data_IF_864020523042
#
_entry.id   IF_864020523042
#
_cell.length_a   1.000
_cell.length_b   1.000
_cell.length_c   1.000
_cell.angle_alpha   90.00
_cell.angle_beta   90.00
_cell.angle_gamma   90.00
#
_symmetry.space_group_name_H-M   'P 1'
#
loop_
_entity.id
_entity.type
_entity.pdbx_description
1 polymer ?
#
# COMPACT_ATOMS: atom_id res chain seq x y z
N UNK A 1 17.74 13.99 1.30
CA UNK A 1 16.56 14.19 0.68
C UNK A 1 15.64 13.83 0.56
N UNK A 2 14.58 14.19 0.86
CA UNK A 2 13.24 13.63 1.06
C UNK A 2 12.32 13.99 -0.25
N UNK A 3 11.42 12.83 -0.48
CA UNK A 3 11.10 12.54 -2.00
C UNK A 3 10.32 13.65 -2.62
N UNK A 4 9.70 14.41 -2.26
CA UNK A 4 9.01 15.92 -2.78
C UNK A 4 10.06 16.53 -3.01
N UNK A 5 11.70 16.80 -2.64
CA UNK A 5 12.59 17.52 -2.95
C UNK A 5 13.39 17.10 -4.32
N UNK A 6 13.62 15.37 -4.27
CA UNK A 6 13.82 15.00 -5.22
C UNK A 6 12.89 14.90 -6.35
N UNK A 7 11.59 15.25 -6.41
CA UNK A 7 10.56 15.13 -7.95
C UNK A 7 10.91 16.84 -7.75
N UNK A 8 10.57 17.59 -7.65
CA UNK A 8 10.55 19.14 -7.39
C UNK A 8 11.87 19.68 -8.18
N UNK A 9 13.28 18.76 -8.05
CA UNK A 9 14.05 19.16 -8.80
C UNK A 9 14.58 18.76 -10.13
N UNK A 10 13.73 18.10 -10.39
CA UNK A 10 13.84 17.16 -12.00
C UNK A 10 13.25 17.90 -12.87
N UNK A 11 13.42 18.44 -14.38
CA UNK A 11 12.62 18.76 -15.36
C UNK A 11 12.05 17.85 -16.47
N UNK A 12 11.59 18.08 -17.22
CA UNK A 12 11.13 17.69 -18.32
C UNK A 12 11.51 16.34 -18.88
N UNK A 13 13.15 16.72 -18.68
CA UNK A 13 13.84 15.67 -19.92
C UNK A 13 14.26 14.24 -19.09
N UNK A 14 14.48 14.55 -17.46
CA UNK A 14 14.63 13.30 -16.96
C UNK A 14 13.46 13.17 -16.64
N UNK A 15 12.17 13.31 -16.77
CA UNK A 15 10.60 12.81 -16.64
C UNK A 15 10.72 11.79 -17.91
N UNK A 16 10.54 12.65 -18.80
CA UNK A 16 10.98 11.96 -20.20
C UNK A 16 12.03 10.48 -20.48
N UNK A 17 12.81 10.38 -19.95
CA UNK A 17 14.34 9.59 -19.67
C UNK A 17 13.56 8.35 -18.89
N UNK A 18 13.29 8.97 -17.86
CA UNK A 18 12.45 7.89 -16.65
C UNK A 18 11.31 7.47 -17.23
N UNK A 19 10.42 7.63 -17.78
CA UNK A 19 9.03 7.22 -18.80
C UNK A 19 9.69 6.22 -19.75
N UNK A 20 10.55 6.39 -20.65
CA UNK A 20 11.28 5.53 -21.67
C UNK A 20 11.93 4.52 -21.26
N UNK A 21 12.65 4.28 -19.94
CA UNK A 21 13.22 3.12 -19.39
C UNK A 21 11.99 2.65 -19.20
N UNK A 22 10.61 3.05 -18.07
CA UNK A 22 9.60 2.02 -17.39
C UNK A 22 9.05 1.88 -18.48
N UNK A 23 8.84 1.81 -19.84
CA UNK A 23 8.28 1.55 -21.35
C UNK A 23 8.75 0.25 -21.60
N UNK A 24 9.86 0.14 -21.85
CA UNK A 24 10.63 -0.70 -22.00
C UNK A 24 11.06 -1.73 -21.07
N UNK A 25 10.80 -1.46 -19.67
CA UNK A 25 11.06 -2.50 -18.61
C UNK A 25 10.21 -3.68 -18.40
N UNK A 26 9.57 -3.36 -19.55
CA UNK A 26 8.63 -5.18 -19.32
C UNK A 26 9.13 -6.18 -20.42
N UNK A 27 10.14 -5.75 -21.33
CA UNK A 27 11.11 -6.63 -22.09
C UNK A 27 12.38 -6.54 -22.16
N UNK A 28 12.66 -6.22 -21.05
CA UNK A 28 14.19 -5.74 -20.88
C UNK A 28 14.49 -5.67 -19.58
N UNK A 29 15.41 -6.61 -18.51
CA UNK A 29 15.73 -6.65 -17.35
C UNK A 29 16.85 -4.85 -17.61
N UNK A 30 17.92 -4.51 -17.95
CA UNK A 30 18.45 -3.45 -18.71
C UNK A 30 17.85 -2.91 -20.05
N UNK A 31 17.29 -1.89 -19.94
CA UNK A 31 16.89 -1.07 -21.43
C UNK A 31 18.21 -0.31 -21.73
N UNK A 32 18.33 -1.07 -23.01
CA UNK A 32 19.75 -0.96 -23.72
C UNK A 32 19.53 0.78 -23.92
N UNK A 33 20.74 1.69 -24.24
CA UNK A 33 20.99 2.91 -23.95
C UNK A 33 19.99 3.72 -25.84
N UNK A 34 20.27 2.99 -26.18
CA UNK A 34 19.93 3.21 -27.72
C UNK A 34 18.19 3.30 -28.01
N UNK A 35 17.80 2.57 -26.89
CA UNK A 35 16.23 2.57 -26.99
C UNK A 35 15.76 3.29 -25.99
N UNK A 36 16.23 3.69 -24.82
CA UNK A 36 15.85 5.39 -24.12
C UNK A 36 15.82 5.91 -24.86
N UNK A 37 16.99 6.11 -25.34
CA UNK A 37 17.90 8.04 -26.09
C UNK A 37 16.37 7.74 -27.21
N UNK A 38 16.12 6.90 -27.87
CA UNK A 38 15.76 6.82 -29.21
C UNK A 38 13.89 7.26 -28.68
N UNK A 39 13.31 6.70 -27.59
CA UNK A 39 12.45 6.58 -26.90
C UNK A 39 12.14 7.93 -26.05
N UNK A 40 12.96 8.58 -25.85
CA UNK A 40 13.00 9.18 -25.27
C UNK A 40 12.70 11.20 -25.83
N UNK A 41 13.10 11.32 -27.30
CA UNK A 41 12.99 11.94 -28.54
C UNK A 41 13.63 13.50 -27.65
N UNK A 42 14.88 12.89 -26.76
CA UNK A 42 15.65 14.17 -26.96
C UNK A 42 17.05 14.37 -27.90
N UNK A 43 17.36 15.04 -28.03
CA UNK A 43 18.97 15.45 -28.45
C UNK A 43 20.06 15.07 -27.73
N UNK A 44 20.99 14.67 -28.53
CA UNK A 44 22.17 13.86 -27.39
C UNK A 44 22.49 13.91 -26.42
N UNK A 45 22.94 15.71 -26.63
CA UNK A 45 23.17 16.86 -25.23
C UNK A 45 22.42 16.44 -24.20
N UNK A 46 21.24 16.54 -24.60
CA UNK A 46 20.15 16.87 -23.36
C UNK A 46 19.69 15.18 -22.81
N UNK A 47 19.40 14.79 -23.66
CA UNK A 47 19.50 12.70 -22.99
C UNK A 47 20.71 12.79 -21.99
N UNK A 48 21.94 13.13 -22.76
CA UNK A 48 23.17 12.63 -21.71
C UNK A 48 23.33 13.42 -20.65
N UNK A 49 22.43 14.46 -20.37
CA UNK A 49 22.86 15.63 -19.16
C UNK A 49 21.31 15.05 -18.28
N UNK A 50 20.36 14.89 -18.96
CA UNK A 50 19.55 14.25 -17.72
C UNK A 50 19.88 12.95 -17.19
N UNK A 51 20.47 11.93 -18.36
CA UNK A 51 21.02 10.36 -17.64
C UNK A 51 21.92 11.10 -16.73
N UNK A 52 22.79 11.58 -16.67
CA UNK A 52 23.71 12.07 -16.07
C UNK A 52 23.01 12.49 -14.30
N UNK A 53 22.36 13.37 -14.41
CA UNK A 53 21.27 13.65 -12.88
C UNK A 53 20.74 12.53 -12.59
N UNK A 54 19.65 11.99 -13.38
CA UNK A 54 18.93 10.68 -12.77
C UNK A 54 20.03 9.37 -12.12
N UNK A 55 21.63 9.24 -12.43
CA UNK A 55 22.43 8.48 -12.18
C UNK A 55 22.51 8.95 -11.03
N UNK A 56 23.01 10.38 -10.83
CA UNK A 56 23.33 11.18 -9.75
C UNK A 56 22.51 11.07 -8.47
N UNK A 57 21.33 11.15 -9.09
CA UNK A 57 20.36 11.54 -8.49
C UNK A 57 19.79 9.70 -7.43
N UNK A 58 20.34 8.86 -7.71
CA UNK A 58 19.88 7.43 -8.08
C UNK A 58 18.86 6.85 -8.46
N UNK A 59 18.54 7.57 -9.59
CA UNK A 59 16.77 7.03 -9.94
C UNK A 59 16.78 6.20 -10.57
N UNK A 60 17.78 6.23 -11.66
CA UNK A 60 17.93 4.62 -12.17
C UNK A 60 19.46 3.95 -12.17
N UNK A 61 19.60 2.89 -12.62
CA UNK A 61 20.83 2.12 -12.44
C UNK A 61 21.60 2.13 -13.63
N UNK A 62 22.66 2.11 -14.02
CA UNK A 62 22.88 1.62 -15.38
C UNK A 62 24.23 0.61 -15.15
N UNK A 63 24.22 -0.24 -16.38
CA UNK A 63 24.71 -1.43 -16.78
C UNK A 63 25.75 -1.23 -17.34
N UNK A 64 27.08 -1.74 -17.48
CA UNK A 64 28.04 -1.60 -18.13
C UNK A 64 28.47 -2.76 -18.55
N UNK A 65 28.77 -3.29 -20.23
CA UNK A 65 29.36 -4.59 -20.58
C UNK A 65 28.48 -4.89 -21.59
N UNK A 66 28.49 -6.20 -21.89
CA UNK A 66 27.37 -6.37 -22.93
C UNK A 66 26.37 -6.17 -22.79
N UNK A 67 25.46 -6.26 -21.86
CA UNK A 67 23.93 -5.20 -21.59
C UNK A 67 23.90 -4.22 -20.80
N UNK A 68 24.45 -3.49 -21.68
CA UNK A 68 24.76 -1.78 -21.74
C UNK A 68 23.38 -1.60 -21.33
N UNK A 69 22.65 -0.62 -20.61
CA UNK A 69 21.43 -0.23 -20.42
C UNK A 69 20.84 0.46 -18.83
N UNK A 70 19.58 0.97 -18.55
CA UNK A 70 18.60 1.40 -17.57
C UNK A 70 18.23 0.79 -17.34
N UNK A 71 17.88 0.28 -15.64
CA UNK A 71 16.54 -0.04 -14.94
C UNK A 71 16.45 1.01 -14.17
N UNK A 72 15.05 1.12 -13.87
CA UNK A 72 14.63 2.09 -12.83
C UNK A 72 15.33 1.83 -11.35
N UNK A 73 15.43 2.84 -10.15
CA UNK A 73 15.46 2.04 -8.89
C UNK A 73 13.99 2.35 -8.44
N UNK A 74 13.95 2.44 -7.14
CA UNK A 74 12.88 2.20 -6.41
C UNK A 74 12.16 3.76 -6.35
N UNK A 75 13.47 4.67 -6.00
CA UNK A 75 12.96 6.08 -6.10
C UNK A 75 12.34 6.72 -7.63
N UNK A 76 13.09 5.93 -8.32
CA UNK A 76 12.70 6.16 -10.04
C UNK A 76 11.39 6.01 -10.29
N UNK A 77 10.87 5.11 -9.67
CA UNK A 77 9.41 4.77 -9.74
C UNK A 77 8.85 5.27 -8.65
N UNK A 78 9.31 6.07 -7.54
CA UNK A 78 8.25 6.94 -7.11
C UNK A 78 7.81 8.08 -7.45
N UNK A 79 9.09 8.89 -8.02
CA UNK A 79 8.86 10.18 -9.03
C UNK A 79 7.65 9.58 -9.83
N UNK A 80 7.82 8.87 -10.47
CA UNK A 80 6.84 8.84 -11.98
C UNK A 80 5.51 8.34 -11.20
N UNK A 81 5.47 8.54 -9.97
CA UNK A 81 4.10 7.79 -9.64
C UNK A 81 3.70 8.86 -8.70
N UNK A 82 4.41 10.08 -8.20
CA UNK A 82 4.00 11.01 -7.87
C UNK A 82 3.98 12.16 -8.79
N UNK A 83 4.88 12.52 -9.92
CA UNK A 83 4.48 12.73 -11.00
C UNK A 83 3.55 12.40 -11.93
N UNK A 84 2.65 11.56 -12.20
CA UNK A 84 1.50 11.33 -12.49
C UNK A 84 0.03 11.54 -11.28
N UNK A 85 -0.01 12.09 -10.19
CA UNK A 85 -0.51 11.77 -9.14
C UNK A 85 -1.14 13.54 -9.41
N UNK A 86 0.12 14.48 -9.50
CA UNK A 86 0.13 15.90 -9.59
C UNK A 86 -0.46 16.15 -10.95
N UNK A 87 0.30 15.57 -11.81
CA UNK A 87 -0.42 15.73 -13.34
C UNK A 87 -1.92 15.77 -13.60
N UNK A 88 -2.15 15.03 -12.66
CA UNK A 88 -3.91 14.66 -12.77
C UNK A 88 -4.78 15.54 -11.79
N UNK A 89 -3.89 16.10 -11.16
CA UNK A 89 -4.53 17.26 -9.82
C UNK A 89 -5.12 16.25 -8.82
N UNK A 90 -4.20 15.30 -8.50
CA UNK A 90 -4.98 14.23 -7.47
C UNK A 90 -4.15 15.05 -5.94
N UNK A 91 -2.83 15.02 -5.74
CA UNK A 91 -2.25 16.06 -4.93
C UNK A 91 -1.49 17.60 -5.35
N UNK A 92 -1.27 18.02 -4.64
CA UNK A 92 -0.83 19.32 -5.07
C UNK A 92 0.79 19.29 -3.96
N UNK A 93 0.84 18.58 -2.76
CA UNK A 93 2.26 18.76 -2.16
C UNK A 93 1.88 16.92 -1.57
N UNK A 94 3.53 17.08 -1.38
CA UNK A 94 3.96 15.41 -0.74
C UNK A 94 4.49 16.12 0.46
N UNK A 95 3.78 15.51 1.52
CA UNK A 95 4.24 16.04 2.73
C UNK A 95 5.55 15.48 3.17
N UNK A 96 5.63 14.89 4.64
CA UNK A 96 6.45 14.42 5.83
C UNK A 96 5.83 12.68 5.18
N UNK A 97 6.75 11.85 5.80
CA UNK A 97 6.52 10.54 6.11
C UNK A 97 6.06 10.05 7.31
N UNK A 98 5.18 9.56 7.42
CA UNK A 98 4.64 9.46 8.45
C UNK A 98 4.52 8.07 8.45
N UNK A 99 4.99 7.06 8.00
CA UNK A 99 5.11 5.27 8.12
C UNK A 99 5.62 4.73 7.45
N UNK A 100 6.73 4.24 8.71
CA UNK A 100 7.93 3.16 7.89
C UNK A 100 6.78 1.98 7.91
N UNK A 101 6.07 1.49 6.94
CA UNK A 101 5.71 0.07 6.93
C UNK A 101 6.96 -1.34 6.45
N UNK A 102 6.82 -2.45 7.15
CA UNK A 102 7.38 -3.62 6.83
C UNK A 102 6.96 -3.71 4.71
N UNK A 103 5.81 -3.19 4.77
CA UNK A 103 5.21 -3.53 3.15
C UNK A 103 5.22 -2.09 2.55
N UNK A 104 5.90 -1.07 3.27
CA UNK A 104 5.73 0.05 2.08
C UNK A 104 5.99 1.40 2.79
N UNK A 105 6.13 2.15 2.60
CA UNK A 105 6.12 4.08 3.12
C UNK A 105 4.98 4.66 2.68
N UNK A 106 4.62 5.39 3.62
CA UNK A 106 3.47 6.11 3.74
C UNK A 106 3.98 7.72 4.40
N UNK A 107 2.89 8.80 2.98
CA UNK A 107 3.44 9.77 3.24
C UNK A 107 1.88 10.78 3.08
N UNK A 108 1.99 11.75 3.91
CA UNK A 108 0.78 12.69 4.18
C UNK A 108 1.26 13.36 2.50
N UNK A 109 -0.10 13.52 1.81
CA UNK A 109 -0.10 14.29 0.95
C UNK A 109 -1.62 15.62 0.83
N UNK A 110 -1.48 16.47 0.17
CA UNK A 110 -2.42 17.34 0.54
C UNK A 110 -2.99 17.43 -0.87
N UNK A 111 -4.38 17.73 -1.20
CA UNK A 111 -4.51 17.65 -2.80
C UNK A 111 -5.04 19.56 -2.83
N UNK A 112 -4.92 19.55 -4.13
CA UNK A 112 -5.53 20.57 -4.91
C UNK A 112 -6.24 21.30 -3.93
N UNK A 113 -7.71 21.18 -3.47
CA UNK A 113 -8.70 21.79 -2.73
C UNK A 113 -8.70 21.71 -1.04
N UNK A 114 -6.71 21.45 -0.64
CA UNK A 114 -6.49 21.30 0.60
C UNK A 114 -6.94 20.56 1.39
N UNK A 115 -7.52 19.57 0.70
CA UNK A 115 -7.81 18.08 2.03
C UNK A 115 -6.34 17.44 2.00
N UNK A 116 -6.21 16.81 3.30
CA UNK A 116 -5.81 16.15 3.60
C UNK A 116 -5.41 14.80 2.95
N UNK A 117 -4.34 14.14 2.53
CA UNK A 117 -4.57 12.55 1.79
C UNK A 117 -3.16 11.70 2.36
N UNK A 118 -3.17 10.71 2.30
CA UNK A 118 -2.30 9.78 2.50
C UNK A 118 -1.64 9.01 1.18
N UNK A 119 -0.27 9.26 0.77
CA UNK A 119 0.08 8.34 -0.27
C UNK A 119 0.82 7.17 0.07
N UNK A 120 0.82 5.66 -0.19
CA UNK A 120 1.44 4.28 0.26
C UNK A 120 2.08 4.15 -1.10
N UNK A 121 2.93 3.84 -0.65
CA UNK A 121 4.45 3.43 -1.59
C UNK A 121 4.50 2.36 -1.30
N UNK A 122 4.53 0.96 -2.47
CA UNK A 122 4.52 -0.23 -2.12
C UNK A 122 6.03 -0.72 -1.87
N UNK A 123 6.42 -1.66 -1.23
CA UNK A 123 7.74 -2.04 -1.88
C UNK A 123 8.22 -3.61 -1.45
N UNK A 124 7.91 -4.15 -2.37
CA UNK A 124 8.50 -5.88 -2.25
C UNK A 124 10.13 -5.91 -2.49
N UNK A 125 9.55 -6.85 -1.71
CA UNK A 125 11.85 -7.39 -1.53
C UNK A 125 12.30 -6.50 -0.49
N UNK A 126 11.61 -5.96 0.75
CA UNK A 126 12.65 -5.90 1.70
C UNK A 126 12.52 -7.10 2.47
N UNK A 127 13.57 -7.27 3.59
CA UNK A 127 14.21 -9.10 3.64
C UNK A 127 13.04 -9.34 4.31
N UNK A 128 11.69 -8.82 5.32
CA UNK A 128 10.49 -8.39 5.83
C UNK A 128 9.82 -9.63 4.69
N UNK A 129 9.53 -9.29 3.73
CA UNK A 129 8.75 -9.68 2.29
C UNK A 129 9.42 -10.99 2.14
N UNK A 130 11.07 -10.98 1.89
CA UNK A 130 11.44 -12.25 1.58
C UNK A 130 10.91 -13.61 2.33
N UNK A 131 10.76 -13.30 4.17
CA UNK A 131 10.04 -14.64 4.77
C UNK A 131 8.84 -14.80 4.39
N UNK A 132 7.82 -13.74 3.86
CA UNK A 132 6.49 -13.80 3.75
C UNK A 132 6.84 -14.45 2.44
N UNK A 133 7.45 -14.44 1.39
CA UNK A 133 6.97 -15.59 0.04
C UNK A 133 6.84 -16.59 0.25
N UNK A 134 7.52 -17.63 1.26
CA UNK A 134 7.52 -18.85 1.96
C UNK A 134 6.06 -19.52 2.08
N UNK A 135 5.08 -18.31 2.74
CA UNK A 135 3.70 -18.97 2.82
C UNK A 135 2.80 -17.93 1.81
N UNK A 136 2.80 -17.19 1.14
CA UNK A 136 2.49 -16.35 -0.06
C UNK A 136 2.01 -17.03 -1.36
N UNK A 137 2.38 -18.11 -1.62
CA UNK A 137 2.49 -18.92 -3.05
C UNK A 137 1.07 -18.51 -4.11
N UNK A 138 0.59 -18.28 -3.61
CA UNK A 138 -1.12 -18.44 -3.91
C UNK A 138 -1.58 -16.86 -4.62
N UNK A 139 -1.40 -15.71 -4.06
CA UNK A 139 -1.77 -14.89 -4.80
C UNK A 139 -1.08 -13.73 -6.30
N UNK A 140 0.26 -14.08 -6.73
CA UNK A 140 0.39 -13.89 -7.29
C UNK A 140 1.00 -14.67 -8.48
N UNK A 141 -0.24 -15.57 -9.53
CA UNK A 141 0.39 -15.90 -10.61
C UNK A 141 1.27 -15.09 -11.51
N UNK A 142 1.56 -14.00 -11.51
CA UNK A 142 2.44 -13.29 -12.32
C UNK A 142 4.28 -14.36 -11.93
N UNK A 143 4.39 -14.70 -12.55
CA UNK A 143 6.62 -14.78 -12.69
C UNK A 143 7.01 -12.98 -12.86
N UNK A 144 7.15 -12.55 -11.78
CA UNK A 144 7.73 -10.95 -11.74
C UNK A 144 8.78 -10.92 -12.22
N UNK A 145 8.94 -10.14 -13.00
CA UNK A 145 10.38 -9.92 -14.00
C UNK A 145 11.46 -8.99 -12.98
N UNK A 146 10.85 -8.31 -11.54
CA UNK A 146 10.94 -7.17 -11.23
C UNK A 146 10.01 -7.13 -9.91
N UNK A 147 11.32 -6.70 -8.36
CA UNK A 147 10.28 -6.56 -7.28
C UNK A 147 9.80 -4.83 -7.62
N UNK A 148 9.67 -4.60 -8.50
CA UNK A 148 8.65 -2.86 -9.28
C UNK A 148 7.36 -3.52 -9.44
N UNK A 149 7.57 -4.64 -10.72
CA UNK A 149 6.35 -4.93 -10.54
C UNK A 149 5.47 -6.04 -9.93
N UNK A 150 6.35 -6.47 -8.76
CA UNK A 150 5.36 -6.94 -7.60
C UNK A 150 5.26 -5.95 -7.24
N UNK A 151 5.70 -4.61 -6.80
CA UNK A 151 5.08 -3.67 -5.61
C UNK A 151 3.55 -2.85 -6.72
N UNK A 152 3.96 -2.84 -7.63
CA UNK A 152 2.44 -2.23 -9.05
C UNK A 152 1.57 -2.96 -8.17
N UNK A 153 1.71 -4.28 -8.69
CA UNK A 153 0.75 -5.59 -8.20
C UNK A 153 -0.06 -5.31 -6.77
N UNK A 154 0.91 -5.13 -5.85
CA UNK A 154 0.05 -5.02 -4.57
C UNK A 154 -0.51 -4.02 -4.56
N UNK A 155 -0.16 -2.67 -4.88
CA UNK A 155 -0.73 -1.33 -5.18
C UNK A 155 -2.26 -1.39 -5.88
N UNK A 156 -2.13 -2.11 -6.87
CA UNK A 156 -3.23 -2.01 -7.37
C UNK A 156 -4.51 -3.19 -6.91
N UNK A 157 -3.69 -4.31 -5.96
CA UNK A 157 -4.57 -5.54 -5.32
C UNK A 157 -5.13 -4.56 -4.20
N UNK A 158 -4.50 -3.74 -3.35
CA UNK A 158 -5.14 -2.96 -2.03
C UNK A 158 -5.76 -1.66 -2.53
N UNK A 159 -5.62 -1.24 -3.70
CA UNK A 159 -6.92 -0.48 -3.99
C UNK A 159 -8.06 -0.68 -5.00
N UNK A 160 -8.03 -1.83 -5.07
CA UNK A 160 -8.99 -2.73 -5.82
C UNK A 160 -10.14 -3.18 -4.89
N UNK A 161 -9.57 -3.74 -3.28
CA UNK A 161 -9.74 -4.00 -1.92
C UNK A 161 -10.22 -3.01 -1.62
N UNK A 162 -9.99 -2.02 -1.10
CA UNK A 162 -10.50 -0.90 -0.72
C UNK A 162 -11.37 0.00 -1.18
N UNK A 163 -12.09 0.12 -2.56
CA UNK A 163 -12.85 0.31 -3.32
C UNK A 163 -14.30 -0.28 -2.90
N UNK A 164 -14.03 -1.85 -3.21
CA UNK A 164 -15.30 -2.93 -3.27
C UNK A 164 -15.26 -3.09 -1.78
N UNK A 165 -14.76 -2.77 -0.17
CA UNK A 165 -14.74 -2.58 0.88
C UNK A 165 -15.61 -1.51 1.12
N UNK A 166 -15.10 -0.07 0.91
CA UNK A 166 -15.73 1.30 0.88
C UNK A 166 -17.13 0.96 0.59
N UNK A 167 -17.74 0.47 -0.72
CA UNK A 167 -18.76 0.55 -1.05
C UNK A 167 -19.63 -0.36 -0.62
N UNK A 168 -19.62 -1.35 0.02
CA UNK A 168 -20.25 -2.02 1.25
C UNK A 168 -20.18 -1.41 2.24
N UNK A 169 -19.72 -0.15 2.57
CA UNK A 169 -19.81 0.80 4.03
C UNK A 169 -19.00 -0.01 4.63
N UNK A 170 -17.88 -0.51 4.58
CA UNK A 170 -16.96 -1.01 5.35
C UNK A 170 -16.07 0.24 6.07
N UNK A 171 -15.31 -0.36 7.11
CA UNK A 171 -14.71 1.10 7.96
C UNK A 171 -13.15 1.38 7.19
N UNK A 172 -12.98 1.48 5.61
CA UNK A 172 -11.52 1.30 5.70
C UNK A 172 -11.31 2.62 5.24
N UNK A 173 -10.07 3.09 5.22
CA UNK A 173 -9.68 4.12 4.37
C UNK A 173 -9.96 4.79 3.09
N UNK A 174 -10.63 5.89 2.84
CA UNK A 174 -11.69 6.05 1.58
C UNK A 174 -10.43 5.97 0.18
N UNK A 175 -10.13 5.21 -0.75
CA UNK A 175 -9.06 5.07 -2.36
C UNK A 175 -9.78 6.45 -2.78
N UNK A 176 -8.78 7.35 -3.41
CA UNK A 176 -8.90 8.28 -4.19
C UNK A 176 -8.16 8.30 -5.69
N UNK A 177 -6.96 7.31 -5.17
CA UNK A 177 -6.26 6.78 -6.46
C UNK A 177 -5.27 6.07 -6.73
N UNK A 178 -4.97 5.26 -7.51
CA UNK A 178 -4.12 4.16 -7.90
C UNK A 178 -3.00 4.68 -9.26
N UNK A 179 -1.69 4.51 -9.01
CA UNK A 179 -0.91 5.36 -9.91
C UNK A 179 0.50 4.13 -10.05
N UNK A 180 0.78 3.01 -10.71
CA UNK A 180 1.95 2.48 -10.19
C UNK A 180 2.13 1.47 -8.58
N UNK A 181 2.73 1.57 -8.07
CA UNK A 181 2.90 0.98 -6.88
C UNK A 181 2.48 2.09 -5.38
N UNK A 182 2.10 3.14 -6.01
CA UNK A 182 1.58 4.05 -5.28
C UNK A 182 -0.40 3.93 -5.11
N UNK A 183 -1.05 3.94 -3.95
CA UNK A 183 -2.41 3.92 -3.99
C UNK A 183 -2.26 5.45 -2.97
N UNK A 184 -3.04 6.26 -3.25
CA UNK A 184 -3.29 7.56 -2.66
C UNK A 184 -5.06 7.05 -2.03
N UNK A 185 -5.11 7.53 -0.30
CA UNK A 185 -6.41 7.13 0.22
C UNK A 185 -6.67 8.34 1.10
N UNK A 186 -7.93 8.58 1.48
CA UNK A 186 -8.17 9.81 2.30
C UNK A 186 -7.49 9.52 3.54
N UNK A 187 -7.12 10.38 4.54
CA UNK A 187 -6.13 10.56 5.38
C UNK A 187 -6.97 10.07 6.51
N UNK A 188 -7.44 9.41 7.46
CA UNK A 188 -7.57 9.12 8.88
C UNK A 188 -7.22 9.98 10.27
N UNK A 189 -7.81 10.71 9.98
CA UNK A 189 -7.54 11.12 11.52
C UNK A 189 -7.52 10.22 13.11
N UNK A 190 -6.29 10.08 13.45
CA UNK A 190 -6.52 8.98 14.66
C UNK A 190 -4.78 8.36 14.60
N UNK A 191 -4.37 7.30 15.59
CA UNK A 191 -3.34 6.59 15.94
C UNK A 191 -3.30 5.63 15.72
N UNK A 192 -2.37 4.56 15.48
CA UNK A 192 -2.09 3.28 14.72
C UNK A 192 -2.86 2.88 16.87
N UNK A 193 -3.64 2.04 16.47
CA UNK A 193 -4.53 1.18 17.76
C UNK A 193 -3.03 0.54 18.56
N UNK A 194 -2.00 0.11 17.89
CA UNK A 194 -0.30 -0.50 18.85
C UNK A 194 0.07 0.91 19.12
N UNK A 195 0.00 2.28 19.27
CA UNK A 195 0.30 3.35 20.18
C UNK A 195 -0.61 4.26 20.83
N UNK A 196 -1.83 3.91 21.25
CA UNK A 196 -2.81 3.70 22.04
C UNK A 196 -2.20 3.57 23.57
N UNK A 197 -1.72 4.59 24.25
CA UNK A 197 -1.09 4.36 25.38
C UNK A 197 -2.08 3.72 26.38
N UNK A 198 -3.36 4.99 26.59
CA UNK A 198 -4.76 3.81 27.12
C UNK A 198 -5.89 4.15 26.49
N UNK A 199 -6.58 2.92 26.80
CA UNK A 199 -7.33 2.14 26.14
C UNK A 199 -8.52 1.76 27.61
N UNK A 200 -9.50 2.78 27.14
CA UNK A 200 -10.56 2.60 28.66
C UNK A 200 -11.53 1.46 27.86
N UNK A 201 -12.50 0.90 28.58
CA UNK A 201 -13.33 -0.17 28.35
C UNK A 201 -14.31 -0.11 27.05
N UNK A 202 -15.03 0.90 27.30
CA UNK A 202 -15.74 1.71 26.16
C UNK A 202 -15.55 1.89 24.87
N UNK A 203 -14.27 2.78 24.67
CA UNK A 203 -13.70 3.30 23.59
C UNK A 203 -13.09 1.73 22.66
N UNK A 204 -12.73 1.24 23.74
CA UNK A 204 -12.27 -0.29 23.43
C UNK A 204 -13.28 -1.19 22.91
N UNK A 205 -14.40 -1.34 23.52
CA UNK A 205 -15.70 -2.28 22.87
C UNK A 205 -16.03 -1.51 21.88
N UNK A 206 -16.02 0.17 21.44
CA UNK A 206 -16.41 0.68 20.39
C UNK A 206 -15.45 0.13 19.18
N UNK A 207 -13.98 0.42 19.43
CA UNK A 207 -12.87 0.08 17.93
C UNK A 207 -13.58 -1.28 17.87
N UNK A 208 -13.60 -2.55 19.04
CA UNK A 208 -13.71 -4.11 18.29
C UNK A 208 -14.73 -3.86 17.40
N UNK A 209 -16.08 -3.30 18.09
CA UNK A 209 -17.16 -3.45 16.94
C UNK A 209 -17.48 -2.93 16.07
N UNK A 210 -16.09 -2.25 15.66
CA UNK A 210 -16.31 -1.73 14.54
C UNK A 210 -15.01 -2.81 13.73
N UNK A 211 -14.04 -3.23 14.19
CA UNK A 211 -13.26 -4.08 13.53
C UNK A 211 -14.22 -4.95 13.32
N UNK A 212 -14.64 -5.65 13.63
CA UNK A 212 -15.54 -7.24 13.68
C UNK A 212 -16.73 -6.76 12.72
N UNK A 213 -17.07 -5.48 12.50
CA UNK A 213 -18.17 -5.12 11.49
C UNK A 213 -17.36 -4.99 9.96
N UNK A 214 -16.15 -4.37 10.14
CA UNK A 214 -15.29 -4.52 8.95
C UNK A 214 -15.29 -5.92 7.98
N UNK A 215 -14.80 -6.56 9.23
CA UNK A 215 -14.21 -8.30 8.63
C UNK A 215 -15.67 -9.09 7.91
N UNK A 216 -16.98 -8.73 9.43
CA UNK A 216 -18.03 -9.19 8.18
C UNK A 216 -18.30 -8.65 7.09
N UNK A 217 -18.33 -7.53 6.82
CA UNK A 217 -18.67 -7.35 5.99
C UNK A 217 -17.05 -7.50 4.32
N UNK A 218 -16.09 -8.15 5.08
CA UNK A 218 -15.11 -8.04 4.14
C UNK A 218 -15.65 -9.52 3.77
N UNK A 219 -16.11 -10.64 4.71
CA UNK A 219 -16.45 -11.83 4.41
C UNK A 219 -17.46 -12.17 3.85
N UNK A 220 -18.55 -11.53 4.16
CA UNK A 220 -20.12 -11.91 3.94
C UNK A 220 -20.30 -10.97 2.71
N UNK A 221 -20.03 -9.70 2.05
CA UNK A 221 -20.32 -8.86 1.17
C UNK A 221 -19.17 -9.34 -0.18
N UNK A 222 -18.11 -8.88 0.60
CA UNK A 222 -16.72 -8.72 -0.55
C UNK A 222 -15.94 -9.83 -0.75
N UNK A 223 -16.40 -11.12 -0.23
CA UNK A 223 -15.86 -12.17 -0.21
C UNK A 223 -14.42 -12.72 0.02
N UNK A 224 -14.21 -12.45 1.03
CA UNK A 224 -12.18 -12.01 1.40
C UNK A 224 -12.05 -11.78 2.96
N UNK A 225 -10.82 -12.47 3.35
CA UNK A 225 -10.20 -12.27 4.60
C UNK A 225 -8.92 -11.59 4.61
N UNK A 226 -9.12 -10.85 5.60
CA UNK A 226 -7.95 -9.73 5.76
C UNK A 226 -6.34 -10.50 5.79
N UNK A 227 -6.06 -11.35 6.45
CA UNK A 227 -5.26 -12.04 6.26
C UNK A 227 -4.05 -11.76 6.61
N UNK A 228 -3.93 -10.92 7.68
CA UNK A 228 -2.82 -10.28 8.52
C UNK A 228 -2.97 -9.37 9.40
N UNK A 229 -3.89 -9.44 9.78
CA UNK A 229 -5.04 -8.64 10.81
C UNK A 229 -3.76 -8.64 12.10
N UNK A 230 -3.38 -7.26 12.89
CA UNK A 230 -2.79 -7.30 13.84
C UNK A 230 -3.60 -5.71 14.84
N UNK A 231 -2.91 -5.20 15.82
CA UNK A 231 -3.34 -3.98 16.28
C UNK A 231 -2.21 -2.69 15.30
N UNK A 232 -1.26 -3.47 14.55
CA UNK A 232 -1.05 -2.27 13.51
C UNK A 232 -1.38 -1.89 12.33
N UNK A 233 -3.10 -2.70 12.02
CA UNK A 233 -3.46 -2.74 11.13
C UNK A 233 -5.00 -2.09 11.34
N UNK A 234 -4.96 -1.34 12.44
CA UNK A 234 -6.21 -0.53 13.22
C UNK A 234 -5.94 0.67 13.38
N UNK A 235 -6.41 1.75 12.70
CA UNK A 235 -6.38 3.40 13.34
C UNK A 235 -7.48 3.09 14.26
N UNK A 236 -7.22 3.89 15.79
CA UNK A 236 -8.11 4.60 16.40
C UNK A 236 -8.44 5.58 16.57
N UNK A 237 -9.42 6.36 16.18
CA UNK A 237 -9.93 7.44 15.44
C UNK A 237 -10.14 8.18 16.67
N UNK A 238 -10.41 9.57 16.15
CA UNK A 238 -9.93 10.71 17.79
C UNK A 238 -11.88 10.51 17.62
N UNK A 239 -12.62 10.13 17.22
CA UNK A 239 -13.89 9.72 17.75
C UNK A 239 -14.21 8.32 18.41
N UNK A 240 -13.42 7.87 18.95
CA UNK A 240 -13.51 6.87 19.34
C UNK A 240 -14.12 5.52 18.72
N UNK A 241 -13.88 5.23 17.21
CA UNK A 241 -13.91 3.98 16.50
C UNK A 241 -12.52 3.79 16.15
N UNK A 242 -13.01 2.77 14.70
CA UNK A 242 -11.35 1.71 14.53
C UNK A 242 -12.21 1.61 13.12
N UNK A 243 -10.75 1.97 12.43
CA UNK A 243 -11.05 1.91 10.83
C UNK A 243 -9.77 0.52 10.60
N UNK A 244 -10.05 -0.22 10.07
CA UNK A 244 -8.85 -1.79 9.09
C UNK A 244 -8.17 -0.67 8.16
N UNK A 245 -6.82 -0.86 8.15
CA UNK A 245 -6.08 -0.48 7.17
C UNK A 245 -5.09 -1.71 6.59
N UNK A 246 -4.38 -1.58 5.36
CA UNK A 246 -3.77 -2.88 5.14
C UNK A 246 -3.63 -3.79 4.44
N UNK A 247 -4.65 -4.07 3.31
CA UNK A 247 -4.82 -4.78 2.46
C UNK A 247 -4.74 -5.70 2.07
N UNK A 248 -3.15 -5.29 1.51
CA UNK A 248 -2.79 -5.62 0.17
C UNK A 248 -2.28 -7.78 -0.12
N UNK A 249 -2.51 -7.93 1.58
CA UNK A 249 -2.41 -9.58 1.79
C UNK A 249 -3.61 -10.58 1.83
N UNK A 250 -5.16 -9.33 1.66
CA UNK A 250 -6.42 -10.43 1.81
C UNK A 250 -6.58 -11.76 1.04
N UNK A 251 -7.10 -12.60 0.69
CA UNK A 251 -6.99 -14.02 0.36
C UNK A 251 -8.61 -14.09 -0.12
N UNK A 252 -9.34 -14.67 -0.64
CA UNK A 252 -10.62 -15.01 -1.11
C UNK A 252 -11.57 -16.03 -0.05
N UNK A 253 -12.34 -16.08 0.45
CA UNK A 253 -12.82 -16.82 1.76
C UNK A 253 -13.09 -18.44 1.11
N UNK A 254 -13.12 -18.20 -0.48
CA UNK A 254 -12.98 -19.81 -0.85
C UNK A 254 -11.90 -20.50 -0.77
N UNK A 255 -10.73 -19.74 -0.31
CA UNK A 255 -9.42 -20.56 -0.77
C UNK A 255 -9.65 -21.14 0.50
N UNK A 256 -8.66 -22.92 0.41
CA UNK A 256 -8.52 -23.93 1.24
C UNK A 256 -8.14 -23.29 2.44
N UNK A 257 -7.10 -22.23 2.98
CA UNK A 257 -6.56 -21.82 4.00
C UNK A 257 -7.78 -20.55 4.65
N UNK A 258 -8.62 -19.91 3.98
CA UNK A 258 -9.37 -19.14 4.25
C UNK A 258 -9.56 -18.76 6.24
N UNK A 259 -10.63 -20.10 5.87
CA UNK A 259 -11.07 -20.21 7.52
C UNK A 259 -10.00 -20.19 8.53
N UNK A 260 -9.30 -20.99 8.44
CA UNK A 260 -7.74 -20.86 9.40
C UNK A 260 -7.11 -18.98 9.28
N UNK A 261 -6.88 -18.40 8.37
CA UNK A 261 -6.57 -17.06 8.54
C UNK A 261 -7.71 -16.32 9.32
N UNK A 262 -8.48 -16.50 9.15
CA UNK A 262 -10.07 -15.78 9.68
C UNK A 262 -9.91 -16.27 11.27
N UNK A 263 -10.07 -17.51 11.41
CA UNK A 263 -9.98 -17.06 12.53
C UNK A 263 -8.83 -17.20 13.44
N UNK A 264 -7.00 -16.68 13.05
CA UNK A 264 -6.24 -16.17 13.36
C UNK A 264 -6.49 -14.71 13.79
N UNK A 265 -6.89 -13.87 12.58
CA UNK A 265 -7.12 -12.86 12.50
C UNK A 265 -8.09 -12.29 13.59
N UNK A 266 -9.05 -12.83 13.77
CA UNK A 266 -10.28 -12.74 14.72
C UNK A 266 -9.48 -13.15 16.37
N UNK A 267 -8.87 -13.97 16.29
CA UNK A 267 -8.40 -14.69 17.61
C UNK A 267 -7.06 -13.71 18.19
N UNK A 268 -6.28 -12.96 17.24
CA UNK A 268 -5.48 -11.93 17.59
C UNK A 268 -6.15 -10.96 18.16
N UNK A 269 -6.73 -10.21 17.28
CA UNK A 269 -7.46 -8.80 17.64
C UNK A 269 -8.30 -8.93 18.97
N UNK A 270 -9.27 -9.71 19.49
CA UNK A 270 -9.73 -10.34 20.47
C UNK A 270 -8.39 -10.53 21.96
N UNK A 271 -7.66 -11.23 21.53
CA UNK A 271 -6.50 -11.28 22.49
C UNK A 271 -5.69 -9.70 22.88
N UNK A 272 -5.74 -9.06 21.75
CA UNK A 272 -4.89 -7.75 22.27
C UNK A 272 -6.23 -6.73 23.10
N UNK A 273 -7.33 -7.06 22.78
CA UNK A 273 -8.51 -6.08 23.61
C UNK A 273 -9.04 -6.59 24.78
N UNK A 274 -8.82 -7.85 24.71
CA UNK A 274 -8.34 -8.71 26.60
C UNK A 274 -6.83 -8.03 27.25
N UNK A 275 -6.05 -8.36 26.61
CA UNK A 275 -4.75 -7.60 27.07
C UNK A 275 -5.15 -6.66 27.58
N UNK A 276 -5.11 -5.59 26.57
CA UNK A 276 -5.01 -3.88 26.73
C UNK A 276 -6.45 -3.50 27.19
N UNK A 277 -7.68 -4.29 27.55
CA UNK A 277 -8.90 -2.99 28.13
C UNK A 277 -9.81 -4.26 28.94
N UNK A 278 -9.29 -5.42 29.03
CA UNK A 278 -10.16 -6.33 29.51
C UNK A 278 -11.05 -7.20 28.95
N UNK A 279 -11.56 -6.99 27.86
CA UNK A 279 -12.79 -6.96 27.38
C UNK A 279 -12.58 -9.17 27.00
N UNK A 280 -13.88 -9.22 27.49
CA UNK A 280 -14.24 -10.69 27.51
C UNK A 280 -15.11 -11.27 26.18
N UNK A 281 -14.44 -11.08 25.07
CA UNK A 281 -15.23 -11.70 23.94
C UNK A 281 -14.53 -12.89 23.84
N UNK A 282 -15.71 -13.78 23.81
CA UNK A 282 -15.20 -15.49 23.05
C UNK A 282 -15.43 -15.15 21.55
N UNK A 283 -14.14 -16.13 20.98
CA UNK A 283 -13.43 -16.55 19.78
C UNK A 283 -15.06 -17.45 18.94
N UNK A 284 -15.35 -17.99 19.35
CA UNK A 284 -16.59 -18.69 18.31
C UNK A 284 -17.76 -17.59 18.50
N UNK A 285 -17.95 -16.56 19.10
CA UNK A 285 -19.76 -16.10 18.58
C UNK A 285 -18.64 -15.55 17.87
N UNK A 286 -17.46 -14.66 18.20
CA UNK A 286 -17.08 -13.36 17.28
C UNK A 286 -16.93 -14.00 15.70
N UNK A 287 -16.13 -15.20 15.49
CA UNK A 287 -16.21 -15.99 14.31
C UNK A 287 -17.71 -16.58 13.26
N UNK A 288 -18.42 -16.73 14.59
CA UNK A 288 -19.68 -16.85 13.77
C UNK A 288 -20.48 -15.29 12.98
N UNK A 289 -20.61 -14.30 14.04
CA UNK A 289 -20.71 -13.18 13.61
C UNK A 289 -20.25 -12.52 12.39
N UNK A 290 -18.76 -12.85 11.93
CA UNK A 290 -17.59 -12.27 10.92
C UNK A 290 -18.54 -13.03 9.77
N UNK A 291 -18.87 -14.37 10.10
CA UNK A 291 -19.08 -15.51 9.00
C UNK A 291 -20.91 -15.04 8.59
N UNK A 292 -21.46 -14.09 9.34
CA UNK A 292 -22.66 -13.57 9.03
C UNK A 292 -24.02 -14.72 9.69
N UNK A 293 -23.73 -15.74 10.66
CA UNK A 293 -24.40 -16.90 11.07
C UNK A 293 -25.36 -16.52 12.56
N UNK A 294 -24.84 -14.76 13.34
CA UNK A 294 -25.35 -13.97 14.09
C UNK A 294 -26.14 -12.64 13.71
N UNK A 295 -26.30 -11.76 14.51
CA UNK A 295 -27.27 -10.38 14.25
C UNK A 295 -26.21 -9.53 15.14
N UNK A 296 -25.96 -9.78 16.07
CA UNK A 296 -25.45 -9.24 16.88
C UNK A 296 -24.29 -8.99 17.04
N UNK A 297 -22.79 -8.55 17.37
CA UNK A 297 -21.67 -8.01 17.90
C UNK A 297 -21.49 -8.97 18.95
N UNK A 298 -20.73 -9.65 19.18
CA UNK A 298 -20.42 -10.43 20.83
C UNK A 298 -19.81 -9.00 21.72
N UNK A 299 -19.92 -7.96 21.48
CA UNK A 299 -18.67 -7.03 22.24
C UNK A 299 -19.48 -5.92 23.45
#
# INVERSE_FOLDING_TARGET
MNLWSVYTSLGGDELRVLRAIEKWMRRYRYVPVELVERSSRLPPSRFSRAVKTLVTMKLIKRRLGSLSGYTLTYTGLDVLAIDNLRSRGIIEVLGDKIGLGKEGDVYIAVSPAGSRLTVKLHRAGRESFRKIRRHRSYALDLRPTSWLDVSKALAEREFKILVRLEEEGARVPSPVAWNRHAVVQRYVEGVLLAEVRVLDAETAASILRDVLETLRIAYTRVGVVHGDLSEYNVIATAEGGGVVIDWPQYVYRDEPHAHELLTRDVDYILRYFRRRAGLKVELAPAIKYVMGETGEPPV
#
